data_IF_239359637970
#
_entry.id   IF_239359637970
#
_cell.length_a   1.000
_cell.length_b   1.000
_cell.length_c   1.000
_cell.angle_alpha   90.00
_cell.angle_beta   90.00
_cell.angle_gamma   90.00
#
_symmetry.space_group_name_H-M   'P 1'
#
loop_
_entity.id
_entity.type
_entity.pdbx_description
1 polymer ?
#
# COMPACT_ATOMS: atom_id res chain seq x y z
N UNK A 1 -47.83 -3.99 -18.22
CA UNK A 1 -46.11 -3.83 -18.40
C UNK A 1 -45.85 -4.01 -16.87
N UNK A 2 -45.07 -4.28 -16.48
CA UNK A 2 -44.58 -4.72 -15.44
C UNK A 2 -42.86 -4.87 -15.69
N UNK A 3 -42.84 -3.62 -14.85
CA UNK A 3 -41.27 -3.21 -14.26
C UNK A 3 -40.67 -3.82 -12.94
N UNK A 4 -39.44 -4.87 -14.20
CA UNK A 4 -39.12 -5.87 -12.98
C UNK A 4 -37.62 -4.78 -12.66
N UNK A 5 -37.66 -4.84 -11.06
CA UNK A 5 -36.66 -4.22 -10.45
C UNK A 5 -36.03 -5.21 -9.92
N UNK A 6 -34.52 -5.26 -10.85
CA UNK A 6 -33.30 -6.03 -10.71
C UNK A 6 -32.42 -5.24 -9.65
N UNK A 7 -33.00 -5.80 -8.30
CA UNK A 7 -31.87 -5.91 -7.03
C UNK A 7 -30.53 -6.45 -7.31
N UNK A 8 -29.25 -6.06 -7.59
CA UNK A 8 -28.22 -6.64 -7.57
C UNK A 8 -27.91 -6.98 -6.55
N UNK A 9 -28.03 -7.73 -5.35
CA UNK A 9 -27.15 -8.28 -4.39
C UNK A 9 -25.73 -8.69 -4.17
N UNK A 10 -25.13 -7.26 -3.81
CA UNK A 10 -23.73 -8.14 -3.76
C UNK A 10 -23.77 -8.74 -2.59
N UNK A 11 -22.98 -9.91 -3.61
CA UNK A 11 -22.68 -10.79 -2.18
C UNK A 11 -21.31 -10.16 -1.78
N UNK A 12 -20.93 -10.00 -0.48
CA UNK A 12 -19.93 -9.92 0.57
C UNK A 12 -19.27 -11.42 0.69
N UNK A 13 -18.38 -11.50 -0.32
CA UNK A 13 -18.16 -13.13 0.27
C UNK A 13 -17.40 -13.12 1.50
N UNK A 14 -17.82 -13.43 2.83
CA UNK A 14 -17.58 -13.65 3.95
C UNK A 14 -16.08 -14.01 4.20
N UNK A 15 -15.27 -13.52 4.89
CA UNK A 15 -13.83 -13.75 4.98
C UNK A 15 -13.78 -14.39 6.24
N UNK A 16 -13.95 -15.81 5.51
CA UNK A 16 -14.51 -17.28 6.22
C UNK A 16 -12.91 -17.47 7.08
N UNK A 17 -13.17 -18.01 7.81
CA UNK A 17 -12.01 -18.67 8.43
C UNK A 17 -10.46 -18.58 9.40
N UNK A 18 -10.40 -17.73 9.71
CA UNK A 18 -9.56 -17.12 11.16
C UNK A 18 -10.25 -16.69 12.24
N UNK A 19 -10.18 -17.66 13.42
CA UNK A 19 -10.81 -17.30 15.03
C UNK A 19 -10.29 -15.81 15.03
N UNK A 20 -11.43 -14.90 15.47
CA UNK A 20 -11.25 -13.46 15.74
C UNK A 20 -11.11 -14.10 16.97
N UNK A 21 -10.45 -13.41 18.22
CA UNK A 21 -10.33 -13.30 19.58
C UNK A 21 -11.70 -13.12 19.69
N UNK A 22 -12.27 -13.79 21.05
CA UNK A 22 -13.35 -13.15 21.33
C UNK A 22 -13.31 -12.12 21.96
N UNK A 23 -14.69 -11.25 22.43
CA UNK A 23 -14.53 -9.69 21.99
C UNK A 23 -13.92 -9.05 23.47
N UNK A 24 -13.75 -10.32 24.38
CA UNK A 24 -13.17 -9.74 25.75
C UNK A 24 -11.22 -9.80 25.31
N UNK A 25 -11.13 -10.37 25.25
CA UNK A 25 -9.87 -10.82 24.66
C UNK A 25 -8.65 -10.11 23.54
N UNK A 26 -9.85 -9.62 22.80
CA UNK A 26 -9.38 -8.52 21.91
C UNK A 26 -9.12 -7.02 22.87
N UNK A 27 -10.10 -7.39 23.60
CA UNK A 27 -10.41 -5.47 23.84
C UNK A 27 -8.99 -5.59 25.05
N UNK A 28 -9.02 -6.52 26.00
CA UNK A 28 -8.05 -6.63 26.46
C UNK A 28 -6.14 -6.57 25.61
N UNK A 29 -5.71 -7.61 25.03
CA UNK A 29 -4.84 -7.25 23.87
C UNK A 29 -4.44 -6.10 23.33
N UNK A 30 -5.88 -5.00 23.29
CA UNK A 30 -5.57 -3.60 23.06
C UNK A 30 -5.00 -2.59 24.24
N UNK A 31 -5.50 -3.41 25.04
CA UNK A 31 -5.47 -2.07 26.15
C UNK A 31 -3.96 -2.27 26.40
N UNK A 32 -3.46 -3.98 26.38
CA UNK A 32 -2.21 -4.10 26.66
C UNK A 32 -1.25 -2.87 25.21
N UNK A 33 -1.31 -3.31 24.81
CA UNK A 33 -0.83 -2.60 23.12
C UNK A 33 -0.94 -1.25 23.53
N UNK A 34 -2.01 -0.66 24.22
CA UNK A 34 -1.76 0.86 24.28
C UNK A 34 -1.31 1.37 25.79
N UNK A 35 -1.43 0.77 26.72
CA UNK A 35 -0.24 0.91 27.85
C UNK A 35 1.02 0.65 27.54
N UNK A 36 1.51 0.27 26.55
CA UNK A 36 3.04 -0.55 26.28
C UNK A 36 3.32 1.41 25.25
N UNK A 37 2.46 1.91 24.97
CA UNK A 37 2.85 3.53 24.30
C UNK A 37 2.67 4.66 25.54
N UNK A 38 3.94 5.19 25.43
CA UNK A 38 3.20 6.53 25.82
C UNK A 38 1.55 6.87 26.37
N UNK A 39 1.81 7.69 27.29
CA UNK A 39 0.07 8.40 27.36
C UNK A 39 -0.49 9.44 26.02
N UNK A 40 0.48 9.68 26.13
CA UNK A 40 -0.15 10.75 24.75
C UNK A 40 -0.03 10.10 23.30
N UNK A 41 0.88 9.29 22.82
CA UNK A 41 0.73 8.70 21.77
C UNK A 41 -0.83 7.65 21.90
N UNK A 42 -0.73 7.46 22.66
CA UNK A 42 -2.03 5.88 23.17
C UNK A 42 -3.24 6.65 23.01
N UNK A 43 -3.38 7.95 23.40
CA UNK A 43 -4.78 8.67 23.54
C UNK A 43 -5.06 8.92 21.53
N UNK A 44 -4.20 9.07 20.56
CA UNK A 44 -4.60 9.68 19.64
C UNK A 44 -5.48 7.87 18.61
N UNK A 45 -5.04 6.64 19.75
CA UNK A 45 -6.11 5.62 18.78
C UNK A 45 -7.18 5.48 19.59
N UNK A 46 -7.34 6.74 20.27
CA UNK A 46 -9.26 7.09 21.09
C UNK A 46 -9.77 8.29 20.18
N UNK A 47 -9.12 8.69 19.66
CA UNK A 47 -9.42 10.27 19.16
C UNK A 47 -10.00 9.73 17.60
N UNK A 48 -11.49 10.28 17.72
CA UNK A 48 -11.94 9.83 16.29
C UNK A 48 -11.83 10.43 15.22
N UNK A 49 -10.85 11.94 15.56
CA UNK A 49 -10.20 12.67 14.48
C UNK A 49 -10.02 12.08 13.74
N UNK A 50 -8.71 10.94 14.00
CA UNK A 50 -7.75 10.37 13.67
C UNK A 50 -7.96 9.53 13.07
N UNK A 51 -9.09 8.77 13.25
CA UNK A 51 -10.00 7.69 12.33
C UNK A 51 -9.03 6.52 12.11
N UNK A 52 -8.28 6.53 13.08
CA UNK A 52 -7.13 5.17 13.69
C UNK A 52 -7.96 3.81 13.41
N UNK A 53 -7.76 3.14 12.68
CA UNK A 53 -7.89 1.64 12.36
C UNK A 53 -6.42 0.40 12.23
N UNK A 54 -6.73 -0.84 12.76
CA UNK A 54 -5.71 -1.31 13.33
C UNK A 54 -5.85 -3.00 12.47
N UNK A 55 -5.18 -3.50 11.97
CA UNK A 55 -5.13 -4.98 11.41
C UNK A 55 -3.92 -5.51 12.17
N UNK A 56 -4.10 -6.52 12.95
CA UNK A 56 -2.80 -7.48 13.34
C UNK A 56 -3.29 -9.05 12.91
N UNK A 57 -2.18 -9.18 12.02
CA UNK A 57 -2.07 -11.33 12.29
C UNK A 57 -0.90 -11.60 12.73
N UNK A 58 -0.76 -12.68 13.21
CA UNK A 58 0.27 -13.09 13.45
C UNK A 58 0.60 -14.40 13.79
N UNK A 59 1.61 -15.13 13.96
CA UNK A 59 1.60 -16.80 13.85
C UNK A 59 3.00 -16.77 14.53
N UNK A 60 2.70 -17.76 15.48
CA UNK A 60 4.66 -18.54 15.63
C UNK A 60 5.13 -19.09 14.03
N UNK A 61 6.24 -18.50 13.88
CA UNK A 61 7.18 -19.39 12.82
C UNK A 61 7.03 -21.25 12.63
N UNK A 62 6.87 -20.82 11.00
CA UNK A 62 6.60 -22.76 10.99
C UNK A 62 4.79 -23.05 11.32
N UNK A 63 4.29 -22.35 12.03
CA UNK A 63 2.98 -22.71 12.38
C UNK A 63 1.90 -22.11 10.89
N UNK A 64 1.22 -22.88 10.32
CA UNK A 64 -0.03 -22.64 9.89
C UNK A 64 -1.36 -21.94 9.90
N UNK A 65 -1.15 -21.51 11.24
CA UNK A 65 -2.24 -20.65 11.81
C UNK A 65 -2.20 -19.66 12.02
N UNK A 66 -2.94 -18.29 11.37
CA UNK A 66 -2.95 -17.10 11.46
C UNK A 66 -3.41 -16.72 12.73
N UNK A 67 -3.44 -15.92 13.97
CA UNK A 67 -4.12 -15.11 14.95
C UNK A 67 -4.33 -14.14 14.06
N UNK A 68 -5.68 -13.37 14.49
CA UNK A 68 -6.40 -12.06 14.10
C UNK A 68 -7.06 -10.91 15.14
N UNK A 69 -6.36 -9.92 15.16
CA UNK A 69 -7.26 -9.15 16.13
C UNK A 69 -7.21 -7.68 15.26
N UNK A 70 -8.21 -6.93 15.75
CA UNK A 70 -8.49 -5.27 15.05
C UNK A 70 -8.70 -4.44 16.20
N UNK A 71 -8.79 -3.29 16.00
CA UNK A 71 -9.14 -2.12 16.58
C UNK A 71 -9.62 -1.15 15.56
N UNK A 72 -10.83 -0.85 15.95
CA UNK A 72 -11.30 0.16 15.44
C UNK A 72 -11.85 0.00 13.58
N UNK A 73 -11.22 -1.30 13.02
CA UNK A 73 -11.42 -1.55 11.70
C UNK A 73 -13.31 -1.47 11.03
N UNK A 74 -13.21 -1.13 10.46
CA UNK A 74 -14.76 -0.92 9.78
C UNK A 74 -14.19 -1.56 8.37
N UNK A 75 -15.35 -2.75 7.50
CA UNK A 75 -15.05 -3.15 6.30
C UNK A 75 -15.50 -1.53 5.32
N UNK A 76 -14.80 -1.44 4.37
CA UNK A 76 -15.13 -0.77 3.64
C UNK A 76 -15.24 0.91 4.12
N UNK A 77 -14.74 1.08 5.36
CA UNK A 77 -14.41 2.49 5.44
C UNK A 77 -13.25 3.08 4.21
N UNK A 78 -13.99 4.02 3.99
CA UNK A 78 -12.67 4.76 2.98
C UNK A 78 -11.47 5.65 4.21
N UNK A 79 -10.44 5.56 3.26
CA UNK A 79 -9.29 6.22 3.80
C UNK A 79 -8.44 6.14 2.89
N UNK A 80 -7.86 7.30 2.93
CA UNK A 80 -6.74 7.41 1.65
C UNK A 80 -5.75 6.65 1.40
N UNK A 81 -5.31 5.55 0.57
CA UNK A 81 -4.37 4.99 0.06
C UNK A 81 -3.08 5.17 0.47
N UNK A 82 -3.03 6.40 -0.48
CA UNK A 82 -2.02 7.12 -0.86
C UNK A 82 -0.75 5.88 -1.68
N UNK A 83 0.28 5.96 -1.26
CA UNK A 83 1.70 4.96 -1.64
C UNK A 83 1.08 3.10 -1.56
N UNK A 84 0.60 2.99 -0.93
CA UNK A 84 -0.06 1.54 -0.84
C UNK A 84 -0.49 1.31 -1.98
N UNK A 85 -1.34 2.24 -2.61
CA UNK A 85 -1.71 1.43 -3.92
C UNK A 85 -0.30 0.82 -4.33
N UNK A 86 0.95 1.19 -4.81
CA UNK A 86 1.76 0.78 -5.28
C UNK A 86 2.06 -0.83 -5.24
N UNK A 87 1.75 -1.48 -3.67
CA UNK A 87 1.84 -2.68 -3.56
C UNK A 87 1.08 -3.68 -4.58
N UNK A 88 -0.24 -3.38 -4.59
CA UNK A 88 -0.88 -4.31 -5.81
C UNK A 88 -0.08 -4.05 -7.49
N UNK A 89 -0.09 -3.06 -7.47
CA UNK A 89 0.21 -2.31 -8.81
C UNK A 89 1.60 -3.02 -9.37
N UNK A 90 2.59 -3.04 -8.56
CA UNK A 90 3.83 -3.90 -8.83
C UNK A 90 3.48 -5.30 -8.71
N UNK A 91 2.96 -5.90 -7.99
CA UNK A 91 2.76 -7.30 -7.99
C UNK A 91 1.30 -7.51 -9.04
N UNK A 92 0.81 -7.20 -9.79
CA UNK A 92 0.47 -7.31 -10.83
C UNK A 92 0.87 -7.22 -12.47
N UNK A 93 2.21 -5.80 -12.19
CA UNK A 93 3.29 -5.94 -13.36
C UNK A 93 3.94 -6.94 -12.89
N UNK A 94 4.28 -7.90 -11.84
CA UNK A 94 4.95 -9.03 -11.94
C UNK A 94 4.51 -9.94 -12.46
N UNK A 95 3.29 -10.17 -12.47
CA UNK A 95 2.12 -11.19 -12.91
C UNK A 95 2.50 -11.11 -14.15
N UNK A 96 2.40 -10.06 -14.76
CA UNK A 96 1.76 -9.71 -16.44
C UNK A 96 3.82 -9.87 -16.91
N UNK A 97 4.79 -9.73 -16.40
CA UNK A 97 6.15 -10.07 -16.77
C UNK A 97 6.50 -11.34 -16.53
N UNK A 98 5.97 -12.04 -15.46
CA UNK A 98 6.05 -13.58 -15.64
C UNK A 98 5.13 -14.21 -16.72
N UNK A 99 4.10 -14.00 -16.94
CA UNK A 99 3.30 -14.70 -18.14
C UNK A 99 3.89 -14.80 -19.57
N UNK A 100 4.86 -13.99 -19.51
CA UNK A 100 5.20 -13.72 -20.89
C UNK A 100 7.06 -14.15 -20.66
N UNK A 101 7.11 -15.44 -19.14
CA UNK A 101 8.40 -16.05 -19.36
C UNK A 101 9.32 -14.85 -19.23
N UNK A 102 9.76 -14.07 -18.90
CA UNK A 102 10.42 -12.62 -18.18
C UNK A 102 10.59 -12.82 -17.02
N UNK A 103 11.79 -12.23 -16.49
CA UNK A 103 12.37 -12.35 -15.15
C UNK A 103 12.25 -10.50 -14.40
N UNK A 104 13.26 -10.08 -13.88
CA UNK A 104 13.20 -8.86 -12.80
C UNK A 104 14.19 -7.67 -13.98
N UNK A 105 15.02 -8.28 -14.94
CA UNK A 105 15.72 -7.66 -15.99
C UNK A 105 15.13 -7.61 -17.32
N UNK A 106 13.81 -7.43 -17.13
CA UNK A 106 12.89 -6.87 -18.35
C UNK A 106 12.91 -5.90 -18.59
N UNK A 107 12.59 -5.35 -19.77
CA UNK A 107 12.59 -3.53 -19.86
C UNK A 107 11.57 -3.06 -20.40
N UNK A 108 10.81 -2.41 -19.48
CA UNK A 108 9.44 -2.00 -19.83
C UNK A 108 9.87 -0.41 -20.52
N UNK A 109 9.14 0.03 -21.80
CA UNK A 109 8.98 1.19 -23.00
C UNK A 109 8.24 1.73 -23.28
N UNK A 110 7.90 2.63 -22.98
CA UNK A 110 6.97 3.67 -24.14
C UNK A 110 7.20 4.05 -25.67
N UNK A 111 6.34 4.55 -26.40
CA UNK A 111 6.57 4.71 -27.56
C UNK A 111 6.21 6.57 -27.19
N UNK A 112 5.21 6.90 -26.68
CA UNK A 112 4.62 7.93 -26.35
C UNK A 112 4.86 8.56 -25.29
N UNK A 113 5.13 10.02 -24.94
CA UNK A 113 5.47 11.18 -24.19
C UNK A 113 4.63 10.43 -22.91
N UNK A 114 4.77 11.20 -21.82
CA UNK A 114 4.00 10.90 -20.20
C UNK A 114 2.42 11.39 -20.71
N UNK A 115 1.26 10.68 -20.25
CA UNK A 115 0.08 11.37 -20.22
C UNK A 115 0.05 12.55 -19.36
N UNK A 116 -0.16 13.96 -19.29
CA UNK A 116 -0.70 14.80 -18.67
C UNK A 116 0.84 16.00 -18.32
N UNK A 117 2.08 15.59 -19.30
CA UNK A 117 2.98 16.38 -19.18
C UNK A 117 4.43 16.01 -19.09
N UNK A 118 5.57 16.54 -18.97
CA UNK A 118 6.52 16.36 -18.52
C UNK A 118 6.51 15.54 -16.90
N UNK A 119 7.29 14.75 -16.72
CA UNK A 119 7.73 14.25 -15.32
C UNK A 119 8.74 15.29 -15.14
N UNK A 120 9.12 15.42 -13.72
CA UNK A 120 10.59 16.24 -12.89
C UNK A 120 11.40 15.19 -13.53
N UNK A 121 11.61 14.02 -13.61
CA UNK A 121 12.52 13.23 -13.57
C UNK A 121 12.56 12.94 -15.32
N UNK A 122 13.54 13.45 -16.46
CA UNK A 122 13.43 12.49 -17.47
C UNK A 122 13.50 11.14 -17.54
N UNK A 123 12.29 10.52 -18.33
CA UNK A 123 11.75 8.75 -18.22
C UNK A 123 13.14 8.29 -19.13
N UNK A 124 13.49 7.26 -18.54
CA UNK A 124 14.68 5.93 -19.85
C UNK A 124 13.26 5.51 -20.98
N UNK A 125 14.13 5.51 -22.07
CA UNK A 125 12.67 5.06 -23.17
C UNK A 125 12.48 3.40 -22.31
N UNK A 126 13.50 2.79 -22.25
CA UNK A 126 13.56 1.18 -21.21
C UNK A 126 14.32 1.42 -19.82
N UNK A 127 13.13 1.22 -19.46
CA UNK A 127 13.59 0.93 -17.57
C UNK A 127 13.70 -0.45 -17.18
N UNK A 128 14.82 -0.75 -16.55
CA UNK A 128 14.85 -2.25 -16.34
C UNK A 128 13.54 -2.62 -14.78
N UNK A 129 13.07 -3.67 -15.04
CA UNK A 129 12.02 -3.61 -14.03
C UNK A 129 12.46 -4.07 -12.49
N UNK A 130 13.45 -4.93 -12.55
CA UNK A 130 14.44 -4.62 -11.32
C UNK A 130 14.08 -3.08 -10.37
N UNK A 131 14.71 -2.45 -11.22
CA UNK A 131 14.97 -0.69 -10.91
C UNK A 131 14.04 0.22 -10.79
N UNK A 132 12.68 -0.29 -11.24
CA UNK A 132 10.85 0.12 -11.15
C UNK A 132 10.49 -0.09 -10.15
N UNK A 133 10.93 -1.31 -9.24
CA UNK A 133 10.52 -2.06 -7.95
C UNK A 133 11.12 -1.63 -7.43
N UNK A 134 12.55 -1.34 -7.22
CA UNK A 134 12.94 -0.76 -6.28
C UNK A 134 12.93 0.69 -5.91
N UNK A 135 12.75 1.42 -7.03
CA UNK A 135 12.38 2.87 -6.83
C UNK A 135 11.35 2.96 -5.90
N UNK A 136 9.92 1.87 -6.53
CA UNK A 136 8.96 1.99 -6.16
C UNK A 136 8.33 1.27 -4.26
N UNK A 137 9.80 0.32 -4.13
CA UNK A 137 9.46 -0.02 -2.45
C UNK A 137 10.68 0.56 -1.19
N UNK A 138 11.73 1.47 -2.36
CA UNK A 138 12.48 1.93 -1.23
C UNK A 138 12.26 3.33 -1.21
N UNK A 139 12.07 4.34 -1.58
CA UNK A 139 11.53 5.95 -1.34
C UNK A 139 10.39 6.33 -1.90
N UNK A 140 9.19 4.78 -2.65
CA UNK A 140 8.18 5.34 -2.80
C UNK A 140 7.92 6.51 -4.15
N UNK A 141 8.37 6.11 -4.86
CA UNK A 141 8.81 7.32 -6.32
C UNK A 141 7.15 6.82 -6.45
N UNK A 142 6.91 8.39 -7.10
CA UNK A 142 5.53 8.61 -8.13
C UNK A 142 5.43 7.92 -9.86
N UNK A 143 6.56 8.45 -10.34
CA UNK A 143 7.07 7.99 -11.79
C UNK A 143 7.00 6.58 -12.12
N UNK A 144 7.44 5.24 -11.11
CA UNK A 144 7.34 4.14 -11.94
C UNK A 144 6.64 3.58 -11.36
N UNK A 145 5.48 4.41 -10.20
CA UNK A 145 4.33 3.86 -10.15
C UNK A 145 3.12 3.78 -11.35
N UNK A 146 3.19 5.35 -12.39
CA UNK A 146 2.70 5.84 -13.23
C UNK A 146 3.05 5.08 -14.92
N UNK A 147 4.34 4.82 -14.56
CA UNK A 147 4.87 3.53 -15.56
C UNK A 147 3.98 2.30 -15.37
N UNK A 148 3.83 2.15 -14.81
CA UNK A 148 3.09 0.59 -14.11
C UNK A 148 1.48 0.31 -14.55
N UNK A 149 1.21 1.69 -14.12
CA UNK A 149 0.10 2.08 -14.30
C UNK A 149 -0.73 2.04 -15.93
N UNK A 150 0.44 2.78 -16.78
CA UNK A 150 0.29 2.28 -18.32
C UNK A 150 0.68 1.17 -19.06
N UNK A 151 2.07 0.63 -18.37
CA UNK A 151 1.61 -0.78 -18.73
C UNK A 151 0.55 -1.98 -18.69
N UNK A 152 0.43 -1.75 -17.45
CA UNK A 152 -1.09 -2.84 -17.17
C UNK A 152 -2.23 -2.20 -17.90
N UNK A 153 -2.69 -0.98 -17.59
CA UNK A 153 -4.20 -0.66 -18.41
C UNK A 153 -5.06 -1.17 -17.00
N UNK A 154 -6.19 0.49 -17.45
CA UNK A 154 -6.95 -0.03 -15.86
C UNK A 154 -8.08 -0.83 -15.79
N UNK A 155 -8.37 -1.47 -17.29
CA UNK A 155 -9.65 -2.65 -17.09
C UNK A 155 -9.08 -3.70 -16.68
N UNK A 156 -7.80 -4.11 -17.29
CA UNK A 156 -6.76 -5.11 -17.11
C UNK A 156 -6.73 -5.54 -15.42
N UNK A 157 -6.37 -4.37 -15.02
CA UNK A 157 -5.79 -4.50 -13.16
C UNK A 157 -7.10 -4.25 -12.88
N UNK A 158 -8.36 -3.88 -12.91
CA UNK A 158 -9.45 -4.40 -12.13
C UNK A 158 -10.12 -5.52 -12.23
N UNK A 159 -9.93 -6.36 -13.87
CA UNK A 159 -10.62 -7.24 -13.75
C UNK A 159 -9.42 -8.46 -13.13
N UNK A 160 -8.20 -8.15 -12.84
CA UNK A 160 -7.69 -9.12 -11.95
C UNK A 160 -7.50 -9.24 -10.76
N UNK A 161 -7.59 -7.58 -10.03
CA UNK A 161 -8.04 -7.44 -8.87
C UNK A 161 -9.42 -8.26 -8.27
N UNK A 162 -10.23 -8.03 -9.21
CA UNK A 162 -11.99 -8.83 -9.10
C UNK A 162 -11.48 -10.23 -9.02
N UNK A 163 -11.14 -10.91 -10.01
CA UNK A 163 -10.48 -12.22 -9.74
C UNK A 163 -9.96 -12.72 -8.30
N UNK A 164 -8.93 -12.21 -8.05
CA UNK A 164 -8.00 -12.08 -6.65
C UNK A 164 -9.29 -12.11 -5.58
N UNK A 165 -10.51 -11.47 -5.43
CA UNK A 165 -11.66 -10.98 -4.74
C UNK A 165 -11.31 -9.57 -3.98
N UNK A 166 -10.67 -8.78 -4.75
CA UNK A 166 -10.73 -7.98 -4.46
C UNK A 166 -11.44 -6.39 -5.13
N UNK A 167 -12.83 -7.06 -5.22
CA UNK A 167 -14.06 -5.66 -5.98
C UNK A 167 -13.67 -4.54 -5.81
N UNK A 168 -13.82 -4.06 -4.57
CA UNK A 168 -13.78 -2.86 -4.03
C UNK A 168 -12.26 -2.11 -4.48
N UNK A 169 -11.56 -2.52 -4.63
CA UNK A 169 -10.03 -2.46 -5.16
C UNK A 169 -10.15 -0.97 -6.26
N UNK A 170 -9.43 0.37 -6.13
CA UNK A 170 -9.63 1.50 -7.16
C UNK A 170 -8.28 1.16 -7.58
N UNK A 171 -7.71 1.24 -8.72
CA UNK A 171 -6.57 1.96 -8.91
C UNK A 171 -6.99 2.78 -10.65
N UNK A 172 -7.27 3.79 -10.48
CA UNK A 172 -7.81 4.50 -11.40
C UNK A 172 -7.27 6.30 -11.44
N UNK A 173 -6.51 6.09 -10.79
CA UNK A 173 -5.44 7.57 -11.38
C UNK A 173 -3.87 7.19 -10.61
N UNK A 174 -3.54 8.19 -11.51
CA UNK A 174 -1.96 8.45 -11.41
C UNK A 174 -1.87 9.28 -10.31
N UNK A 175 -0.11 9.34 -9.84
CA UNK A 175 0.44 10.26 -8.21
C UNK A 175 1.26 11.00 -8.71
N UNK A 176 0.85 12.29 -8.35
CA UNK A 176 1.41 13.50 -8.52
C UNK A 176 1.43 14.05 -9.99
N UNK A 177 0.62 13.97 -10.94
CA UNK A 177 0.19 14.04 -12.39
C UNK A 177 -0.63 14.76 -12.44
N UNK A 178 -0.13 15.83 -13.27
CA UNK A 178 -1.62 17.15 -13.36
C UNK A 178 -2.32 16.36 -14.54
N UNK A 179 -2.82 15.27 -14.38
CA UNK A 179 -3.86 14.25 -15.43
C UNK A 179 -5.31 13.87 -15.45
N UNK A 180 -5.90 15.00 -16.68
CA UNK A 180 -7.11 15.23 -16.40
C UNK A 180 -7.43 13.75 -17.28
N UNK A 181 -7.08 12.64 -17.79
CA UNK A 181 -7.21 11.69 -18.69
C UNK A 181 -6.76 10.27 -17.95
N UNK A 182 -7.10 9.90 -16.77
CA UNK A 182 -6.55 8.86 -15.73
C UNK A 182 -7.25 7.30 -17.11
N UNK A 183 -8.05 7.99 -17.66
CA UNK A 183 -8.86 6.22 -18.09
C UNK A 183 -7.67 6.25 -19.68
N UNK A 184 -6.83 6.63 -20.27
CA UNK A 184 -5.95 6.72 -21.34
C UNK A 184 -4.85 6.26 -20.66
N UNK A 185 -3.87 4.96 -21.28
CA UNK A 185 -2.86 4.81 -20.90
C UNK A 185 -1.97 4.13 -22.39
N UNK A 186 -0.31 4.44 -22.13
CA UNK A 186 0.56 4.88 -23.31
C UNK A 186 0.57 3.10 -23.88
N UNK A 187 0.81 3.49 -25.55
CA UNK A 187 1.53 2.47 -25.93
C UNK A 187 3.02 1.81 -25.77
N UNK A 188 3.39 1.00 -25.81
CA UNK A 188 4.74 0.54 -25.57
C UNK A 188 5.22 -1.24 -25.78
N UNK A 189 6.10 -0.84 -24.91
CA UNK A 189 7.16 -2.19 -25.64
C UNK A 189 7.31 -3.40 -24.38
N UNK A 190 7.64 -4.31 -24.14
CA UNK A 190 8.67 -4.82 -23.21
C UNK A 190 9.62 -5.75 -24.20
N UNK A 191 11.10 -5.34 -23.78
CA UNK A 191 12.22 -6.05 -23.91
C UNK A 191 12.88 -7.04 -22.92
N UNK A 192 13.44 -7.80 -23.42
CA UNK A 192 14.32 -8.89 -22.51
C UNK A 192 15.65 -8.20 -21.91
N UNK A 193 16.61 -8.86 -21.58
CA UNK A 193 17.93 -8.48 -20.86
C UNK A 193 18.79 -8.07 -21.93
N UNK A 194 19.17 -8.82 -23.37
CA UNK A 194 19.85 -8.57 -24.59
C UNK A 194 18.94 -6.64 -25.50
N UNK A 195 18.01 -6.76 -25.03
CA UNK A 195 17.24 -5.34 -25.32
C UNK A 195 16.39 -6.09 -26.98
N UNK A 196 16.27 -7.51 -27.08
CA UNK A 196 15.14 -7.70 -28.30
C UNK A 196 13.56 -7.44 -27.31
N UNK A 197 12.88 -7.17 -28.11
CA UNK A 197 11.31 -6.70 -28.13
C UNK A 197 10.35 -8.61 -28.09
N UNK A 198 9.80 -8.41 -26.97
CA UNK A 198 9.48 -9.92 -26.60
C UNK A 198 7.87 -9.71 -27.21
N UNK A 199 7.13 -8.74 -26.62
CA UNK A 199 6.11 -8.18 -26.82
C UNK A 199 5.79 -6.52 -26.55
N UNK A 200 4.70 -6.03 -27.54
CA UNK A 200 4.50 -4.66 -27.24
C UNK A 200 2.93 -4.90 -27.06
N UNK A 201 2.48 -3.43 -26.52
CA UNK A 201 1.36 -3.58 -25.90
C UNK A 201 0.60 -1.81 -26.70
N UNK A 202 -0.41 -2.10 -26.97
CA UNK A 202 -1.44 -0.93 -27.82
C UNK A 202 -1.69 0.21 -26.26
N UNK A 203 -1.74 1.63 -27.43
CA UNK A 203 -2.83 2.07 -26.38
C UNK A 203 -4.43 2.04 -25.79
N UNK A 204 -4.42 2.41 -24.71
CA UNK A 204 -5.84 1.63 -24.03
C UNK A 204 -6.28 3.27 -23.63
N UNK A 205 -7.84 2.59 -24.03
CA UNK A 205 -8.75 3.47 -23.24
C UNK A 205 -9.64 2.64 -22.05
N UNK A 206 -9.55 2.86 -20.70
CA UNK A 206 -10.18 2.23 -20.00
C UNK A 206 -11.62 2.65 -19.48
N UNK A 207 -11.90 2.00 -18.71
CA UNK A 207 -13.54 1.93 -18.21
C UNK A 207 -13.30 3.43 -16.64
N UNK A 208 -14.03 4.66 -16.93
CA UNK A 208 -13.84 5.24 -16.08
C UNK A 208 -14.93 4.90 -14.48
N UNK A 209 -14.30 4.54 -13.73
CA UNK A 209 -14.67 3.89 -12.49
C UNK A 209 -15.17 4.78 -11.47
N UNK A 210 -16.82 5.24 -11.30
CA UNK A 210 -16.72 6.02 -10.18
C UNK A 210 -17.42 5.12 -8.85
N UNK A 211 -16.92 5.08 -7.95
CA UNK A 211 -17.81 4.74 -5.89
C UNK A 211 -18.05 5.76 -5.12
N UNK A 212 -18.99 5.46 -4.87
CA UNK A 212 -20.25 6.44 -3.81
C UNK A 212 -19.27 5.55 -2.82
N UNK A 213 -18.31 6.34 -2.08
CA UNK A 213 -18.37 6.20 -0.55
C UNK A 213 -18.03 7.62 0.46
N UNK A 214 -19.41 7.43 0.95
CA UNK A 214 -20.11 8.91 1.85
C UNK A 214 -19.12 9.93 2.38
N UNK A 215 -17.94 8.61 3.27
CA UNK A 215 -16.47 9.57 3.52
C UNK A 215 -15.50 9.96 2.88
N UNK A 216 -15.42 9.78 1.31
CA UNK A 216 -14.79 10.17 0.12
C UNK A 216 -14.33 11.92 -0.12
N UNK A 217 -15.71 12.69 1.14
CA UNK A 217 -15.71 13.99 0.73
C UNK A 217 -15.64 14.21 2.07
N UNK A 218 -14.40 15.25 2.73
CA UNK A 218 -13.96 15.26 4.02
C UNK A 218 -13.19 16.53 4.20
N UNK A 219 -12.91 17.04 4.77
CA UNK A 219 -11.96 17.99 5.04
C UNK A 219 -13.16 19.67 5.19
N UNK A 220 -12.57 20.70 5.34
CA UNK A 220 -12.55 22.05 5.23
C UNK A 220 -12.78 23.07 4.19
N UNK A 221 -11.38 22.72 3.29
CA UNK A 221 -10.41 23.28 2.29
C UNK A 221 -9.57 22.96 1.65
N UNK A 222 -9.20 22.96 0.17
CA UNK A 222 -8.64 22.40 -0.79
C UNK A 222 -7.46 24.10 -0.92
N UNK A 223 -6.46 23.85 -1.00
CA UNK A 223 -5.56 25.00 -1.26
C UNK A 223 -5.51 24.74 -2.66
N UNK A 224 -5.65 25.67 -3.60
CA UNK A 224 -5.17 25.18 -5.40
C UNK A 224 -3.75 25.23 -5.93
N UNK A 225 -3.25 24.85 -6.58
CA UNK A 225 -1.73 25.03 -7.14
C UNK A 225 -1.69 26.40 -7.24
N UNK A 226 -2.70 27.33 -7.54
CA UNK A 226 -2.32 28.85 -7.54
C UNK A 226 -2.63 29.74 -6.50
N UNK A 227 -2.65 28.24 -5.21
CA UNK A 227 -2.35 29.10 -4.24
C UNK A 227 -3.94 29.87 -3.28
N UNK A 228 -4.84 29.62 -4.15
CA UNK A 228 -6.61 30.14 -4.15
C UNK A 228 -7.37 28.67 -2.99
N UNK A 229 -7.66 29.31 -2.19
CA UNK A 229 -8.25 28.54 -0.87
C UNK A 229 -9.75 27.45 -1.54
N UNK A 230 -10.01 27.04 -1.61
CA UNK A 230 -11.43 26.17 -2.37
C UNK A 230 -12.07 26.21 -0.90
N UNK A 231 -13.19 26.87 -0.62
CA UNK A 231 -14.15 26.18 0.61
C UNK A 231 -14.68 24.99 0.53
N UNK A 232 -15.17 24.24 1.46
CA UNK A 232 -16.01 23.08 1.53
C UNK A 232 -15.32 21.79 1.43
N UNK A 233 -15.78 20.48 1.82
CA UNK A 233 -15.17 18.73 1.45
C UNK A 233 -14.44 18.79 0.15
N UNK A 234 -13.19 18.54 0.09
CA UNK A 234 -12.31 17.99 -1.27
C UNK A 234 -13.19 16.82 -1.19
N UNK A 235 -13.40 16.12 -1.99
CA UNK A 235 -13.97 14.97 -3.22
C UNK A 235 -12.76 14.38 -4.06
N UNK A 236 -12.15 13.22 -2.98
CA UNK A 236 -12.02 12.12 -3.02
C UNK A 236 -11.90 11.14 -3.78
N UNK A 237 -13.34 11.08 -4.30
CA UNK A 237 -13.67 9.87 -4.78
C UNK A 237 -13.26 9.24 -6.67
N UNK A 238 -12.73 10.32 -6.56
CA UNK A 238 -11.34 9.85 -8.29
C UNK A 238 -10.20 9.29 -7.29
N UNK A 239 -10.03 9.24 -6.32
CA UNK A 239 -8.34 8.89 -6.18
C UNK A 239 -8.33 7.12 -5.99
N UNK A 240 -7.08 6.94 -6.00
CA UNK A 240 -6.68 5.51 -5.20
C UNK A 240 -7.65 4.97 -4.21
N UNK A 241 -8.17 3.35 -3.86
CA UNK A 241 -8.41 3.25 -2.57
C UNK A 241 -8.78 1.62 -2.81
N UNK A 242 -7.86 1.55 -1.29
CA UNK A 242 -7.67 -0.32 -1.29
C UNK A 242 -8.44 -0.12 0.12
N UNK A 243 -9.27 -1.14 0.21
CA UNK A 243 -9.75 -1.15 1.85
C UNK A 243 -8.33 -1.70 2.70
N UNK A 244 -8.04 -1.09 3.65
CA UNK A 244 -7.00 -1.96 5.01
C UNK A 244 -6.98 -3.33 4.91
N UNK A 245 -7.70 -3.75 5.14
CA UNK A 245 -7.46 -5.15 5.29
C UNK A 245 -7.44 -6.38 3.75
N UNK A 246 -7.91 -5.67 2.93
CA UNK A 246 -7.31 -6.11 1.56
C UNK A 246 -5.69 -5.94 1.02
N UNK A 247 -5.56 -4.69 1.50
CA UNK A 247 -4.16 -3.92 1.15
C UNK A 247 -3.34 -5.18 2.37
N UNK A 248 -3.51 -5.46 3.54
CA UNK A 248 -2.84 -6.53 4.24
C UNK A 248 -3.09 -8.08 3.48
N UNK A 249 -4.26 -8.04 3.11
CA UNK A 249 -4.01 -9.34 2.21
C UNK A 249 -3.08 -9.85 1.40
N UNK A 250 -3.64 -8.63 0.30
CA UNK A 250 -2.72 -8.87 -1.11
C UNK A 250 -1.25 -8.66 -0.04
N UNK A 251 -0.78 -8.07 0.51
CA UNK A 251 0.89 -8.79 1.06
C UNK A 251 1.06 -10.18 1.76
N UNK A 252 -0.29 -10.18 2.68
CA UNK A 252 -0.42 -11.90 2.94
C UNK A 252 -0.24 -12.50 1.93
N UNK A 253 -0.52 -12.44 0.89
CA UNK A 253 -0.58 -13.36 -0.54
C UNK A 253 0.68 -13.41 -0.66
N UNK A 254 2.01 -12.40 -1.09
CA UNK A 254 3.24 -12.49 -1.67
C UNK A 254 4.12 -13.30 -0.55
N UNK A 255 4.19 -12.63 0.88
CA UNK A 255 4.80 -13.57 1.81
C UNK A 255 4.54 -14.47 2.30
N UNK A 256 3.35 -15.18 2.38
CA UNK A 256 2.74 -16.51 2.50
C UNK A 256 1.59 -16.94 1.68
N UNK A 257 1.86 -17.42 0.38
CA UNK A 257 0.98 -17.96 -0.41
C UNK A 257 0.30 -19.33 -0.01
N UNK A 258 0.60 -19.98 0.76
CA UNK A 258 0.35 -21.11 1.10
C UNK A 258 -1.07 -20.57 2.34
N UNK A 259 -1.02 -19.86 3.09
CA UNK A 259 -1.97 -19.58 3.53
C UNK A 259 -3.08 -18.82 3.16
N UNK A 260 -3.56 -18.18 2.18
CA UNK A 260 -3.94 -17.92 1.04
C UNK A 260 -5.02 -18.92 0.48
N UNK A 261 -6.04 -18.45 0.26
CA UNK A 261 -7.11 -19.26 -1.01
C UNK A 261 -6.08 -18.90 -2.42
N UNK A 262 -6.24 -20.07 -2.95
CA UNK A 262 -5.36 -20.15 -4.31
C UNK A 262 -6.05 -19.21 -5.30
N UNK A 263 -7.28 -19.33 -5.02
CA UNK A 263 -7.67 -17.79 -6.07
C UNK A 263 -7.04 -16.28 -5.74
N UNK A 264 -7.00 -16.47 -4.26
CA UNK A 264 -6.11 -14.89 -4.29
C UNK A 264 -4.67 -14.97 -4.41
N UNK A 265 -4.09 -15.76 -4.78
CA UNK A 265 -2.34 -15.88 -4.58
C UNK A 265 -1.56 -15.06 -6.00
N UNK A 266 -0.96 -14.14 -6.12
CA UNK A 266 -0.57 -13.92 -6.81
C UNK A 266 0.45 -14.95 -8.08
N UNK A 267 0.47 -14.75 -9.27
CA UNK A 267 0.77 -16.00 -10.19
C UNK A 267 2.33 -15.37 -10.19
N UNK A 268 3.01 -15.35 -9.61
CA UNK A 268 4.36 -14.60 -9.20
C UNK A 268 5.46 -16.43 -9.60
N UNK A 269 6.32 -16.73 -10.23
CA UNK A 269 7.43 -17.94 -9.92
C UNK A 269 7.94 -18.00 -8.80
N UNK A 270 8.11 -18.69 -8.13
CA UNK A 270 8.86 -18.92 -6.63
C UNK A 270 10.11 -17.58 -6.81
N UNK A 271 10.92 -18.00 -8.03
CA UNK A 271 11.99 -17.26 -7.68
C UNK A 271 11.93 -15.82 -7.76
N UNK A 272 11.30 -15.64 -8.52
CA UNK A 272 10.54 -14.39 -8.60
C UNK A 272 9.97 -13.35 -7.10
N UNK A 273 9.10 -14.19 -6.82
CA UNK A 273 8.70 -13.76 -5.23
C UNK A 273 9.98 -13.83 -4.64
N UNK A 274 11.01 -14.81 -4.27
CA UNK A 274 11.86 -13.96 -3.44
C UNK A 274 12.51 -12.90 -3.90
N UNK A 275 12.71 -12.65 -5.35
CA UNK A 275 13.60 -11.10 -5.54
C UNK A 275 13.00 -10.11 -5.13
N UNK A 276 11.68 -10.26 -5.87
CA UNK A 276 10.61 -8.85 -5.27
C UNK A 276 10.40 -8.96 -3.48
N UNK A 277 10.60 -10.00 -2.39
CA UNK A 277 10.96 -9.89 -1.49
C UNK A 277 11.91 -9.04 -0.72
N UNK A 278 12.80 -9.70 -1.17
CA UNK A 278 14.11 -8.97 -1.34
C UNK A 278 14.04 -7.34 -1.38
N UNK A 279 13.56 -7.18 -2.70
CA UNK A 279 13.58 -5.51 -3.08
C UNK A 279 12.75 -4.82 -2.17
N UNK A 280 11.76 -5.61 -1.49
CA UNK A 280 10.35 -5.26 -0.88
C UNK A 280 11.17 -4.85 0.68
N UNK A 281 12.34 -5.28 1.03
CA UNK A 281 13.01 -5.60 2.17
C UNK A 281 14.11 -4.48 2.35
N UNK A 282 14.68 -4.03 1.28
CA UNK A 282 15.36 -2.65 1.09
C UNK A 282 15.45 -1.66 1.63
N UNK A 283 16.65 -1.15 2.36
CA UNK A 283 16.13 0.39 2.99
C UNK A 283 17.16 1.29 1.81
N UNK A 284 16.62 2.76 2.23
CA UNK A 284 17.11 3.39 1.30
C UNK A 284 18.91 3.34 0.83
N UNK A 285 19.82 3.17 2.06
CA UNK A 285 21.04 3.00 2.21
C UNK A 285 21.66 2.05 1.91
N UNK A 286 21.05 1.12 1.48
CA UNK A 286 20.78 -0.36 0.89
C UNK A 286 20.88 -0.25 -0.69
N UNK A 287 20.34 0.83 -1.46
CA UNK A 287 19.74 0.65 -2.82
C UNK A 287 21.04 1.38 -3.70
N UNK A 288 21.65 0.70 -4.33
CA UNK A 288 22.72 0.38 -5.07
C UNK A 288 22.53 0.95 -7.03
N UNK A 289 20.87 1.07 -7.34
CA UNK A 289 20.37 1.66 -8.24
C UNK A 289 18.73 1.82 -8.39
N UNK A 290 18.58 2.93 -7.94
CA UNK A 290 19.15 4.47 -8.17
C UNK A 290 20.20 4.34 -6.55
N UNK A 291 21.07 5.53 -6.21
CA UNK A 291 22.13 5.20 -5.08
C UNK A 291 21.25 6.80 -4.67
N UNK A 292 20.62 6.04 -3.56
CA UNK A 292 19.88 7.63 -2.56
C UNK A 292 20.94 8.58 -1.60
N UNK A 293 20.50 9.80 -0.92
CA UNK A 293 21.34 10.10 -0.17
C UNK A 293 20.77 9.76 1.17
N UNK A 294 21.73 8.79 2.03
CA UNK A 294 21.20 8.19 3.30
C UNK A 294 20.85 9.91 4.08
N UNK A 295 21.19 11.34 4.24
CA UNK A 295 20.64 12.03 5.03
C UNK A 295 19.56 12.68 4.80
N UNK A 296 18.91 12.74 3.36
CA UNK A 296 17.45 12.88 2.66
C UNK A 296 16.88 11.37 2.83
N UNK A 297 16.75 10.40 2.75
CA UNK A 297 16.15 8.98 2.39
C UNK A 297 16.74 8.46 3.80
N UNK A 298 16.66 8.37 4.73
CA UNK A 298 16.83 7.49 5.60
C UNK A 298 15.55 6.37 5.86
N UNK A 299 16.11 5.44 6.93
CA UNK A 299 15.73 4.14 6.76
C UNK A 299 14.18 3.81 7.04
N UNK A 300 13.95 5.29 8.03
CA UNK A 300 12.20 5.61 8.26
C UNK A 300 11.54 6.18 7.37
N UNK A 301 11.99 6.44 6.03
CA UNK A 301 11.40 7.47 5.74
C UNK A 301 10.02 6.82 4.74
N UNK A 302 10.49 5.59 4.35
CA UNK A 302 9.23 4.55 3.70
C UNK A 302 8.94 3.63 4.56
N UNK A 303 9.40 3.70 6.13
CA UNK A 303 8.61 2.18 6.82
C UNK A 303 8.21 3.09 7.84
N UNK A 304 7.21 3.28 8.52
CA UNK A 304 6.26 4.19 8.93
C UNK A 304 6.32 3.47 10.65
N UNK A 305 6.34 1.68 10.60
CA UNK A 305 6.53 0.92 11.93
C UNK A 305 7.54 0.69 12.41
N UNK A 306 7.85 0.50 13.70
CA UNK A 306 8.62 0.34 14.14
C UNK A 306 10.28 1.71 14.08
N UNK A 307 10.83 2.40 13.11
CA UNK A 307 11.08 3.59 12.96
C UNK A 307 10.79 3.96 12.11
N UNK A 308 9.35 5.10 11.99
CA UNK A 308 8.87 5.57 11.37
C UNK A 308 9.71 7.23 12.18
N UNK A 309 9.90 7.61 13.38
CA UNK A 309 10.29 8.47 14.46
C UNK A 309 11.71 8.55 14.44
N UNK A 310 12.95 7.58 13.99
CA UNK A 310 14.28 7.74 14.09
C UNK A 310 15.07 8.11 12.59
N UNK A 311 15.47 9.02 12.51
CA UNK A 311 16.37 8.77 11.29
C UNK A 311 17.68 7.79 11.54
N UNK A 312 17.70 7.48 12.44
CA UNK A 312 18.95 6.00 12.87
C UNK A 312 18.57 5.00 11.67
N UNK A 313 19.81 4.46 11.46
CA UNK A 313 19.57 3.33 10.80
C UNK A 313 18.81 2.31 11.44
N UNK A 314 18.07 1.41 10.57
CA UNK A 314 16.90 0.40 11.41
C UNK A 314 17.94 -0.90 11.96
N UNK A 315 17.41 -1.27 13.07
CA UNK A 315 18.60 -2.72 13.93
C UNK A 315 18.74 -3.74 13.02
N UNK A 316 20.06 -3.83 12.70
CA UNK A 316 20.27 -5.11 11.55
C UNK A 316 19.41 -6.72 11.97
N UNK A 317 18.95 -6.74 12.79
CA UNK A 317 17.69 -7.89 13.46
C UNK A 317 16.66 -7.89 12.44
N UNK A 318 16.10 -6.57 12.67
CA UNK A 318 14.87 -6.30 12.29
C UNK A 318 14.67 -6.37 10.55
N UNK A 319 13.48 -7.15 10.10
CA UNK A 319 13.21 -7.26 8.65
C UNK A 319 11.47 -6.66 8.83
N UNK A 320 11.34 -5.41 7.59
CA UNK A 320 10.63 -4.98 7.55
C UNK A 320 9.93 -5.09 5.92
N UNK A 321 9.14 -5.83 5.19
CA UNK A 321 8.66 -6.02 3.83
C UNK A 321 7.15 -5.43 3.86
N UNK A 322 6.47 -4.54 3.13
CA UNK A 322 5.63 -4.21 3.18
C UNK A 322 5.86 -2.76 2.19
N UNK A 323 4.91 -1.97 2.23
CA UNK A 323 4.17 -0.34 1.42
C UNK A 323 3.35 0.65 2.89
N UNK A 324 4.60 1.71 2.67
CA UNK A 324 3.86 2.38 3.26
C UNK A 324 3.35 3.67 2.97
N UNK A 325 2.25 4.54 2.90
CA UNK A 325 1.74 5.53 2.28
C UNK A 325 1.70 6.87 3.14
N UNK A 326 1.50 8.10 2.45
CA UNK A 326 1.00 9.33 2.79
C UNK A 326 0.90 10.24 1.94
N UNK A 327 -0.92 10.60 2.05
CA UNK A 327 -1.10 11.81 1.10
C UNK A 327 -2.09 12.99 2.07
N UNK A 328 -1.94 14.07 2.51
CA UNK A 328 -3.11 14.66 2.52
C UNK A 328 -3.51 14.47 4.29
N UNK A 329 -2.29 14.05 5.10
CA UNK A 329 -2.82 13.96 6.19
C UNK A 329 -3.26 12.33 6.66
N UNK A 330 -2.61 11.73 5.42
CA UNK A 330 -3.24 10.56 6.06
C UNK A 330 -1.99 9.53 5.66
N UNK A 331 -2.03 8.86 6.81
CA UNK A 331 -0.93 7.62 6.88
C UNK A 331 -1.84 6.95 6.95
N UNK A 332 -0.69 5.30 6.09
CA UNK A 332 -1.09 3.96 6.05
C UNK A 332 0.42 3.36 6.10
N UNK A 333 0.04 2.29 6.81
CA UNK A 333 1.84 1.14 6.69
C UNK A 333 0.96 -0.12 6.43
N UNK A 334 1.43 -0.67 5.53
CA UNK A 334 0.97 -2.41 5.57
C UNK A 334 2.68 -3.22 5.65
N UNK A 335 2.88 -3.83 6.82
CA UNK A 335 4.12 -4.89 7.16
C UNK A 335 3.77 -5.71 7.33
N UNK A 336 4.85 -6.88 7.07
CA UNK A 336 5.51 -8.23 7.06
C UNK A 336 6.54 -8.06 7.72
N UNK A 337 6.35 -8.29 9.29
CA UNK A 337 7.35 -7.63 9.84
C UNK A 337 8.21 -9.44 11.01
N UNK A 338 9.21 -9.33 10.59
CA UNK A 338 10.24 -10.22 11.50
C UNK A 338 11.35 -10.02 11.80
N UNK A 339 11.95 -10.64 13.14
CA UNK A 339 13.57 -10.36 13.90
C UNK A 339 13.99 -11.38 13.96
N UNK A 340 15.18 -11.51 13.66
CA UNK A 340 16.40 -12.06 14.10
C UNK A 340 16.41 -12.92 15.79
N UNK A 341 16.58 -13.75 16.08
CA UNK A 341 16.09 -14.13 17.16
C UNK A 341 14.48 -14.53 17.74
N UNK A 342 13.51 -14.01 16.90
CA UNK A 342 12.80 -14.62 17.37
C UNK A 342 11.74 -15.53 16.47
N UNK A 343 10.88 -16.34 17.23
CA UNK A 343 9.96 -17.09 16.51
C UNK A 343 7.77 -16.27 16.07
N UNK A 344 8.20 -14.92 16.01
CA UNK A 344 6.73 -13.74 15.79
C UNK A 344 7.21 -13.69 14.46
N UNK A 345 6.04 -13.97 13.45
CA UNK A 345 5.86 -13.18 12.51
C UNK A 345 4.63 -12.76 12.85
N UNK A 346 4.42 -11.48 12.50
CA UNK A 346 3.67 -10.24 12.27
C UNK A 346 2.93 -9.52 11.32
N UNK A 347 2.09 -9.67 10.45
CA UNK A 347 1.55 -8.71 9.65
C UNK A 347 0.55 -8.04 10.49
N UNK A 348 0.91 -6.49 9.83
CA UNK A 348 0.48 -5.27 10.92
C UNK A 348 0.39 -4.13 9.50
N UNK A 349 -1.04 -3.95 9.68
CA UNK A 349 -1.29 -2.67 9.39
C UNK A 349 -2.49 -1.40 9.76
N UNK A 350 -1.91 -0.64 9.90
CA UNK A 350 -2.45 0.53 10.21
C UNK A 350 -2.72 1.99 9.22
N UNK A 351 -3.84 2.58 9.43
CA UNK A 351 -3.73 3.77 9.31
C UNK A 351 -3.81 5.09 10.50
N UNK A 352 -3.17 6.52 10.12
CA UNK A 352 -4.26 7.38 10.83
C UNK A 352 -4.23 9.08 10.27
N UNK A 353 -4.90 9.95 10.63
CA UNK A 353 -5.68 10.69 9.99
C UNK A 353 -4.85 12.28 10.80
N UNK A 354 -4.25 12.91 10.15
CA UNK A 354 -3.47 13.73 11.07
C UNK A 354 -3.11 15.08 10.06
N UNK A 355 -4.87 16.15 10.07
CA UNK A 355 -4.83 17.18 8.83
C UNK A 355 -5.74 17.94 10.16
N UNK A 356 -5.09 18.62 11.59
CA UNK A 356 -6.29 19.58 12.29
C UNK A 356 -6.70 20.54 12.00
N UNK A 357 -6.26 21.42 10.58
CA UNK A 357 -6.84 22.92 10.31
C UNK A 357 -8.20 22.36 9.24
N UNK A 358 -7.83 20.71 8.70
CA UNK A 358 -8.96 20.18 7.46
C UNK A 358 -8.46 20.77 6.46
N UNK A 359 -7.51 21.66 6.16
CA UNK A 359 -7.16 21.87 4.92
C UNK A 359 -6.18 21.35 4.03
N UNK A 360 -6.58 20.81 2.51
CA UNK A 360 -5.68 19.72 2.13
C UNK A 360 -4.78 20.71 1.21
N UNK A 361 -3.63 19.69 0.93
CA UNK A 361 -2.65 20.62 -0.06
C UNK A 361 -2.08 22.03 0.12
N UNK A 362 -1.99 21.88 2.13
CA UNK A 362 -1.43 23.57 2.38
C UNK A 362 -0.19 22.90 2.79
N UNK A 363 0.41 21.67 2.83
CA UNK A 363 1.69 20.99 3.52
C UNK A 363 1.66 21.33 4.78
N UNK A 364 0.79 21.68 5.59
CA UNK A 364 0.63 21.55 7.07
C UNK A 364 -0.03 20.29 7.79
N UNK A 365 0.73 19.22 7.71
CA UNK A 365 0.40 18.25 8.48
C UNK A 365 1.20 17.61 9.61
N UNK A 366 0.45 17.32 10.59
CA UNK A 366 1.42 16.60 12.01
C UNK A 366 1.49 15.28 11.76
N UNK A 367 2.39 15.44 10.07
CA UNK A 367 3.25 13.68 10.04
C UNK A 367 3.84 13.73 11.07
N UNK A 368 5.32 14.68 11.34
CA UNK A 368 6.50 14.48 11.57
C UNK A 368 6.41 14.68 13.20
N UNK A 369 4.95 15.05 14.03
CA UNK A 369 4.46 15.73 15.21
C UNK A 369 4.00 14.29 15.83
N UNK A 370 2.98 13.47 14.93
CA UNK A 370 1.90 12.79 15.21
C UNK A 370 2.08 10.97 14.84
N UNK A 371 2.16 11.62 13.19
CA UNK A 371 2.02 10.49 12.63
C UNK A 371 2.63 9.34 12.44
N UNK A 372 4.38 9.51 12.36
CA UNK A 372 5.26 8.72 12.33
C UNK A 372 5.59 8.34 13.75
N UNK A 373 5.56 8.98 14.75
CA UNK A 373 5.79 8.85 16.13
C UNK A 373 4.52 7.81 16.46
N UNK A 374 3.16 8.30 16.53
CA UNK A 374 1.97 7.07 16.63
C UNK A 374 2.55 5.80 15.87
N UNK A 375 2.73 5.43 14.78
CA UNK A 375 3.17 4.46 13.91
C UNK A 375 4.34 3.53 14.49
N UNK A 376 5.32 4.42 14.42
CA UNK A 376 6.35 3.65 15.28
C UNK A 376 6.23 3.24 16.41
N UNK A 377 5.64 3.84 17.17
CA UNK A 377 5.21 3.22 18.71
C UNK A 377 4.33 2.54 19.00
N UNK A 378 3.27 2.61 18.15
CA UNK A 378 2.19 1.06 17.67
C UNK A 378 3.06 -0.14 17.30
N UNK A 379 3.42 -0.29 16.35
CA UNK A 379 4.67 -1.25 15.70
C UNK A 379 5.22 -2.10 16.57
N UNK A 380 5.81 -1.04 17.70
CA UNK A 380 6.95 -1.60 18.93
C UNK A 380 6.13 -2.00 20.03
N UNK A 381 5.01 -1.67 20.11
CA UNK A 381 3.81 -1.99 21.18
C UNK A 381 2.85 -3.47 20.61
N UNK A 382 2.63 -3.47 19.72
CA UNK A 382 2.48 -4.59 18.76
C UNK A 382 3.35 -5.63 19.58
N UNK A 383 4.60 -5.34 18.55
CA UNK A 383 5.48 -7.09 18.87
C UNK A 383 5.50 -7.10 20.02
N UNK A 384 5.95 -6.06 21.18
CA UNK A 384 6.28 -6.69 22.23
C UNK A 384 4.90 -7.13 23.21
N UNK A 385 4.15 -6.37 22.74
CA UNK A 385 2.90 -7.77 23.47
C UNK A 385 2.73 -8.72 23.12
N UNK A 386 2.97 -8.83 21.27
CA UNK A 386 3.24 -10.49 21.29
C UNK A 386 4.01 -11.46 21.63
N UNK A 387 5.10 -10.75 21.83
CA UNK A 387 6.32 -11.95 21.89
C UNK A 387 6.94 -11.78 23.55
N UNK A 388 6.16 -10.88 24.36
CA UNK A 388 5.78 -11.43 25.70
C UNK A 388 4.88 -12.07 26.41
N UNK A 389 4.33 -12.53 25.25
CA UNK A 389 2.78 -13.70 25.64
C UNK A 389 3.69 -14.99 25.85
N UNK A 390 4.94 -14.97 25.36
CA UNK A 390 5.99 -16.22 25.67
C UNK A 390 5.08 -17.06 25.69
N UNK A 391 5.51 -17.86 24.63
CA UNK A 391 5.24 -19.85 24.19
C UNK A 391 4.38 -20.30 25.46
N UNK A 392 3.38 -20.10 25.80
CA UNK A 392 1.96 -21.00 26.34
C UNK A 392 1.82 -21.23 25.09
#
# INVERSE_FOLDING_TARGET
MHRRSFLQTAIALPLLGMPLFAGAEQADFWQRVFSAMSPMLAAHAHNPEHRVQVLAQYRKKGSRRWQKTGWQLTPGRWFSTASVAKLPMALLACEKIAAHGLGLDARIGFTQAPIGGEWPDAEPDFEVFARTLNRIFTISENPPFNRLYDFLGVDAMHARLTALGYPSARLISRMSAPVNDNARTRAGAVQDASGTVIFEFPERVGTVRTFALGEAKTGLGFLSDDGVLIDGPHDFSKANFIALADSQQMLKAIVDPDSVPAAQRWAIPEAMREQVLQIMARMPRQSVDPVYNPAEYYDGYARFFMIGDSKADKPGALRLIGKSGEAYGFLTDVSFITQDGSDLELLLSANIYVNADGIFNDDKYEYESIGYPFLAALGRAVWHTLNSRGHT
#
